data_IF_446534774298
#
_entry.id   IF_446534774298
#
_cell.length_a   1.000
_cell.length_b   1.000
_cell.length_c   1.000
_cell.angle_alpha   90.00
_cell.angle_beta   90.00
_cell.angle_gamma   90.00
#
_symmetry.space_group_name_H-M   'P 1'
#
loop_
_entity.id
_entity.type
_entity.pdbx_description
1 polymer ?
#
# COMPACT_ATOMS: atom_id res chain seq x y z
N UNK A 1 -2.20 14.06 -3.53
CA UNK A 1 -1.45 14.19 -2.36
C UNK A 1 -1.71 15.31 -1.78
N UNK A 2 -1.24 15.29 -0.52
CA UNK A 2 -1.30 16.22 0.28
C UNK A 2 0.45 16.73 0.85
N UNK A 3 0.40 18.08 0.89
CA UNK A 3 1.64 18.51 1.06
C UNK A 3 1.91 19.68 2.04
N UNK A 4 2.51 19.16 3.10
CA UNK A 4 2.60 20.05 4.55
C UNK A 4 4.30 20.24 4.94
N UNK A 5 4.03 20.66 6.14
CA UNK A 5 5.57 20.70 6.86
C UNK A 5 6.06 19.71 7.57
N UNK A 6 5.27 18.81 7.78
CA UNK A 6 5.32 17.85 9.19
C UNK A 6 6.54 17.14 9.20
N UNK A 7 6.96 16.94 7.40
CA UNK A 7 7.94 16.18 7.20
C UNK A 7 9.14 16.80 6.56
N UNK A 8 10.20 16.43 7.08
CA UNK A 8 11.57 17.01 6.88
C UNK A 8 11.55 17.11 4.97
N UNK A 9 12.38 17.77 4.29
CA UNK A 9 12.67 17.78 2.17
C UNK A 9 13.77 16.53 2.53
N UNK A 10 12.82 16.24 1.39
CA UNK A 10 13.62 14.14 1.39
C UNK A 10 12.91 13.23 1.53
N UNK A 11 12.02 13.71 2.58
CA UNK A 11 10.94 12.38 3.59
C UNK A 11 9.59 12.38 3.03
N UNK A 12 9.31 11.13 2.63
CA UNK A 12 7.96 10.75 1.98
C UNK A 12 7.23 9.64 3.62
N UNK A 13 5.61 10.67 3.77
CA UNK A 13 5.13 9.58 4.45
C UNK A 13 3.88 9.02 3.81
N UNK A 14 3.04 7.85 4.26
CA UNK A 14 1.87 7.00 3.33
C UNK A 14 1.36 6.17 4.54
N UNK A 15 0.36 6.09 4.45
CA UNK A 15 -0.53 5.27 5.07
C UNK A 15 -1.06 4.01 4.42
N UNK A 16 -1.17 2.90 5.21
CA UNK A 16 -1.58 1.43 4.54
C UNK A 16 -3.20 1.34 5.03
N UNK A 17 -3.88 1.55 5.08
CA UNK A 17 -5.39 1.34 5.88
C UNK A 17 -6.06 1.12 4.53
N UNK A 18 -6.05 1.56 3.63
CA UNK A 18 -6.68 1.50 2.50
C UNK A 18 -5.99 0.26 1.47
N UNK A 19 -6.96 -0.58 1.19
CA UNK A 19 -6.14 -1.49 0.94
C UNK A 19 -6.01 -1.09 -0.62
N UNK A 20 -6.90 -0.66 -1.45
CA UNK A 20 -6.83 -0.21 -3.06
C UNK A 20 -5.66 0.55 -3.20
N UNK A 21 -5.15 1.43 -2.06
CA UNK A 21 -3.55 1.78 -2.34
C UNK A 21 -2.48 1.21 -2.71
N UNK A 22 -2.53 -0.13 -2.00
CA UNK A 22 -1.34 -1.03 -2.08
C UNK A 22 0.10 -0.60 -1.34
N UNK A 23 -0.49 0.14 -0.50
CA UNK A 23 0.90 1.09 0.27
C UNK A 23 2.23 0.00 0.51
N UNK A 24 2.15 -1.29 0.58
CA UNK A 24 2.85 -2.29 0.78
C UNK A 24 3.78 -3.48 -0.41
N UNK A 25 2.90 -2.81 -0.97
CA UNK A 25 4.06 -2.93 -2.67
C UNK A 25 5.05 -2.42 -3.17
N UNK A 26 5.24 -1.08 -2.82
CA UNK A 26 6.31 -0.16 -2.86
C UNK A 26 7.24 -0.68 -1.21
N UNK A 27 7.29 -1.29 -0.79
CA UNK A 27 7.94 -1.52 0.35
C UNK A 27 8.90 -2.85 -0.36
N UNK A 28 10.16 -2.79 0.45
CA UNK A 28 11.56 -4.06 -0.17
C UNK A 28 11.11 -5.10 0.45
N UNK A 29 12.00 -6.01 0.30
CA UNK A 29 11.81 -7.51 1.50
C UNK A 29 13.07 -7.19 2.40
N UNK A 30 13.78 -6.32 2.32
CA UNK A 30 14.83 -6.37 3.43
C UNK A 30 14.21 -6.34 5.06
N UNK A 31 14.90 -6.60 5.81
CA UNK A 31 14.43 -7.22 7.47
C UNK A 31 15.97 -7.09 7.98
N UNK A 32 15.35 -7.45 9.86
CA UNK A 32 15.73 -7.15 11.13
C UNK A 32 16.44 -8.69 10.62
N UNK A 33 17.75 -8.71 10.87
CA UNK A 33 18.42 -10.35 10.86
C UNK A 33 18.43 -10.90 11.89
N UNK A 34 17.45 -10.57 13.34
CA UNK A 34 17.25 -12.06 14.38
C UNK A 34 15.91 -12.17 14.36
N UNK A 35 14.92 -11.43 13.77
CA UNK A 35 13.30 -11.55 13.81
C UNK A 35 13.07 -11.84 12.45
N UNK A 36 13.78 -11.40 11.53
CA UNK A 36 13.35 -10.98 9.91
C UNK A 36 12.04 -9.90 9.59
N UNK A 37 11.53 -9.14 11.21
CA UNK A 37 10.75 -7.76 11.25
C UNK A 37 11.28 -7.25 9.67
N UNK A 38 10.45 -6.72 8.85
CA UNK A 38 10.40 -6.01 7.36
C UNK A 38 10.44 -4.70 7.55
N UNK A 39 10.97 -4.47 6.84
CA UNK A 39 11.61 -2.75 6.74
C UNK A 39 10.65 -2.12 6.25
N UNK A 40 9.72 -1.56 7.20
CA UNK A 40 8.52 -1.11 6.79
C UNK A 40 8.96 0.67 6.84
N UNK A 41 9.77 1.26 7.54
CA UNK A 41 10.21 2.37 7.92
C UNK A 41 10.86 3.20 6.70
N UNK A 42 11.69 2.40 5.89
CA UNK A 42 12.66 3.21 4.99
C UNK A 42 12.49 2.13 3.66
N UNK A 43 12.35 2.83 2.55
CA UNK A 43 12.57 2.48 1.11
C UNK A 43 12.65 3.53 0.37
N UNK A 44 13.41 3.32 -0.31
CA UNK A 44 14.11 4.79 -1.42
C UNK A 44 12.77 4.65 -2.56
N UNK A 45 12.44 5.55 -2.88
CA UNK A 45 11.08 6.00 -3.56
C UNK A 45 11.09 7.44 -4.69
N UNK A 46 11.12 7.37 -5.83
CA UNK A 46 10.38 8.60 -6.93
C UNK A 46 9.20 9.03 -6.84
N UNK A 47 8.94 10.34 -6.63
CA UNK A 47 7.56 10.42 -6.64
C UNK A 47 7.26 11.30 -7.74
N UNK A 48 6.28 11.59 -8.70
CA UNK A 48 6.18 11.93 -9.66
C UNK A 48 4.47 12.19 -10.03
N UNK A 49 4.05 13.43 -10.27
CA UNK A 49 2.73 13.91 -10.70
C UNK A 49 1.73 12.61 -11.47
N UNK A 50 1.00 11.54 -11.31
CA UNK A 50 0.16 10.63 -12.94
C UNK A 50 -1.19 11.23 -12.57
N UNK A 51 -2.16 10.81 -13.59
CA UNK A 51 -3.63 10.74 -14.15
C UNK A 51 -3.96 9.48 -14.42
N UNK A 52 -3.74 8.38 -13.59
CA UNK A 52 -4.22 7.34 -14.20
C UNK A 52 -3.08 6.12 -12.94
N UNK A 53 -4.77 5.22 -12.77
CA UNK A 53 -4.07 4.06 -11.34
C UNK A 53 -3.02 3.46 -12.02
N UNK A 54 -1.94 2.62 -11.08
CA UNK A 54 -0.78 1.84 -11.55
C UNK A 54 -1.33 0.56 -12.10
N UNK A 55 -0.66 -0.45 -12.93
CA UNK A 55 -0.87 -1.32 -13.41
C UNK A 55 -1.28 -2.64 -12.17
N UNK A 56 -0.49 -2.29 -11.20
CA UNK A 56 -0.75 -3.36 -10.41
C UNK A 56 -1.90 -3.09 -9.44
N UNK A 57 -2.68 -1.73 -9.40
CA UNK A 57 -3.54 -1.25 -9.15
C UNK A 57 -5.18 -1.79 -9.98
N UNK A 58 -4.78 -1.91 -10.77
CA UNK A 58 -5.74 -2.24 -12.16
C UNK A 58 -5.85 -3.65 -11.56
N UNK A 59 -5.08 -4.44 -11.52
CA UNK A 59 -4.83 -5.77 -11.45
C UNK A 59 -5.55 -6.53 -10.47
N UNK A 60 -5.32 -5.39 -9.34
CA UNK A 60 -5.99 -5.75 -7.90
C UNK A 60 -7.05 -5.65 -8.52
N UNK A 61 -7.83 -4.68 -8.58
CA UNK A 61 -9.26 -4.78 -8.52
C UNK A 61 -10.05 -5.68 -9.05
N UNK A 62 -9.47 -6.29 -10.54
CA UNK A 62 -9.70 -7.12 -11.81
C UNK A 62 -9.89 -8.30 -10.79
N UNK A 63 -9.04 -8.54 -10.29
CA UNK A 63 -8.37 -9.83 -9.45
C UNK A 63 -9.74 -10.13 -8.21
N UNK A 64 -10.17 -8.98 -7.25
CA UNK A 64 -10.95 -8.78 -6.49
C UNK A 64 -12.40 -9.14 -6.76
N UNK A 65 -12.77 -8.32 -7.74
CA UNK A 65 -14.06 -8.47 -8.61
C UNK A 65 -14.33 -9.87 -8.91
N UNK A 66 -13.19 -10.46 -9.71
CA UNK A 66 -13.36 -11.74 -10.17
C UNK A 66 -13.81 -12.58 -8.92
N UNK A 67 -13.01 -13.21 -7.82
CA UNK A 67 -12.76 -13.33 -6.55
C UNK A 67 -14.29 -13.02 -5.99
N UNK A 68 -14.41 -12.08 -5.57
CA UNK A 68 -16.16 -11.92 -4.97
C UNK A 68 -17.31 -12.65 -5.92
N UNK A 69 -16.85 -12.39 -7.23
CA UNK A 69 -17.68 -12.96 -8.09
C UNK A 69 -18.00 -14.76 -7.58
N UNK A 70 -16.58 -15.10 -7.78
CA UNK A 70 -16.39 -16.50 -7.75
C UNK A 70 -17.19 -17.32 -6.43
N UNK A 71 -16.76 -16.60 -5.11
CA UNK A 71 -17.42 -16.61 -3.84
C UNK A 71 -18.43 -16.61 -3.86
N UNK A 72 -19.18 -15.65 -3.79
CA UNK A 72 -20.44 -14.29 -3.50
C UNK A 72 -20.38 -13.96 -2.15
N UNK A 73 -19.48 -14.13 -1.90
CA UNK A 73 -18.85 -13.02 -0.42
C UNK A 73 -18.22 -11.64 -0.62
N UNK A 74 -18.95 -11.03 -0.32
CA UNK A 74 -18.44 -9.55 0.23
C UNK A 74 -17.42 -9.42 0.93
N UNK A 75 -16.30 -8.51 0.73
CA UNK A 75 -15.04 -8.42 1.47
C UNK A 75 -16.03 -7.60 3.09
N UNK A 76 -15.80 -8.29 4.02
CA UNK A 76 -16.46 -7.82 5.40
C UNK A 76 -14.74 -6.70 5.69
N UNK A 77 -15.61 -5.62 5.99
CA UNK A 77 -14.56 -4.75 6.47
C UNK A 77 -13.54 -4.98 7.54
N UNK A 78 -12.26 -5.47 7.56
CA UNK A 78 -11.56 -6.15 8.66
C UNK A 78 -11.42 -5.38 9.63
N UNK A 79 -11.93 -6.17 10.91
CA UNK A 79 -12.25 -5.81 12.45
C UNK A 79 -10.97 -4.95 12.51
N UNK A 80 -11.10 -3.59 13.13
CA UNK A 80 -10.00 -2.94 12.85
C UNK A 80 -9.59 -3.29 14.52
N UNK A 81 -8.56 -3.84 14.67
CA UNK A 81 -8.00 -3.94 16.28
C UNK A 81 -7.70 -2.59 16.43
N UNK A 82 -8.19 -1.66 17.35
CA UNK A 82 -7.52 -0.12 17.93
C UNK A 82 -6.44 -0.65 18.81
#
# INVERSE_FOLDING_TARGET
ATITERVQPGVVYTTFHHPESGANVITTDNSDWATNCPEYKVTAVQVSRVNQLSNWQQEYQEFSESQIHLTGILPTKPAVVE
#
